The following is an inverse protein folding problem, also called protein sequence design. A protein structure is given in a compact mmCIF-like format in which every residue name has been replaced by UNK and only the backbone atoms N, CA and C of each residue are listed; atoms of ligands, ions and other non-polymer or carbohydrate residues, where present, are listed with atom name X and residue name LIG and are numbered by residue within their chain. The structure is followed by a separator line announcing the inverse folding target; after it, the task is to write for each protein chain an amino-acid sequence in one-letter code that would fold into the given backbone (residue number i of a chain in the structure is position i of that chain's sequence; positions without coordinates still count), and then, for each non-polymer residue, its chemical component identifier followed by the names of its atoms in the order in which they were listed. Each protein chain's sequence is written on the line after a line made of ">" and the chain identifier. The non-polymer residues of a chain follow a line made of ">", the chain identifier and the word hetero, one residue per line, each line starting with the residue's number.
data_IF_853440253271
#
_entry.id   IF_853440253271
#
_cell.length_a   1.000
_cell.length_b   1.000
_cell.length_c   1.000
_cell.angle_alpha   90.00
_cell.angle_beta   90.00
_cell.angle_gamma   90.00
#
_symmetry.space_group_name_H-M   'P 1'
#
loop_
_entity.id
_entity.type
_entity.pdbx_description
1 polymer ?
#
# COMPACT_ATOMS: atom_id res chain seq x y z
N UNK A 1 12.00 9.24 6.00
CA UNK A 1 12.18 8.43 4.90
C UNK A 1 12.13 7.08 4.63
N UNK A 2 11.70 6.57 3.90
CA UNK A 2 12.35 4.68 3.74
C UNK A 2 13.31 4.74 2.90
N UNK A 3 13.97 3.68 3.14
CA UNK A 3 15.43 3.59 1.93
C UNK A 3 15.16 2.09 2.03
N UNK A 4 15.41 1.64 0.67
CA UNK A 4 15.49 -0.01 -0.12
C UNK A 4 16.82 0.02 -0.48
N UNK A 5 17.89 -0.80 -0.10
CA UNK A 5 19.00 -1.27 -0.74
C UNK A 5 19.48 -2.29 -0.76
N UNK A 6 19.63 -2.68 -2.20
CA UNK A 6 20.02 -4.21 -3.19
C UNK A 6 19.16 -5.21 -2.20
N UNK A 7 17.66 -4.87 -1.54
CA UNK A 7 16.90 -5.92 -1.24
C UNK A 7 16.51 -7.07 -2.25
N UNK A 8 16.65 -8.23 -1.90
CA UNK A 8 16.35 -9.42 -2.23
C UNK A 8 15.22 -10.11 -1.57
N UNK A 9 14.18 -10.96 -2.51
CA UNK A 9 13.35 -11.91 -1.36
C UNK A 9 13.28 -13.32 -2.52
N UNK A 10 13.38 -14.05 -2.06
CA UNK A 10 13.47 -16.12 -2.19
C UNK A 10 12.56 -16.89 -1.67
N UNK A 11 11.89 -17.31 -2.58
CA UNK A 11 10.93 -18.50 -1.80
C UNK A 11 11.42 -20.09 -2.62
N UNK A 12 12.29 -20.71 -2.20
CA UNK A 12 12.78 -21.82 -2.83
C UNK A 12 13.71 -21.02 -4.12
N UNK A 13 13.65 -21.59 -5.00
CA UNK A 13 14.12 -21.60 -6.30
C UNK A 13 13.84 -19.81 -7.21
N UNK A 14 13.32 -19.70 -6.56
CA UNK A 14 11.96 -18.58 -7.46
C UNK A 14 12.50 -17.36 -6.54
N UNK A 15 12.92 -16.00 -7.21
CA UNK A 15 13.48 -15.05 -7.36
C UNK A 15 11.55 -13.65 -7.04
N UNK A 16 11.46 -13.43 -5.72
CA UNK A 16 10.37 -12.87 -6.12
C UNK A 16 10.79 -11.20 -6.15
N UNK A 17 11.40 -10.75 -5.21
CA UNK A 17 12.62 -9.60 -5.38
C UNK A 17 13.61 -9.33 -5.81
N UNK A 18 14.10 -8.75 -6.40
CA UNK A 18 15.10 -8.84 -7.22
C UNK A 18 16.46 -7.60 -7.04
N UNK A 19 16.94 -7.40 -6.56
CA UNK A 19 18.14 -6.05 -6.50
C UNK A 19 17.84 -5.15 -6.49
N UNK A 20 16.30 -4.72 -5.39
CA UNK A 20 15.63 -3.38 -5.33
C UNK A 20 16.26 -2.28 -4.78
N UNK A 21 16.30 -1.35 -5.33
CA UNK A 21 17.23 -0.37 -4.86
C UNK A 21 16.24 1.16 -4.51
N UNK A 22 15.77 1.84 -3.79
CA UNK A 22 14.85 3.11 -3.97
C UNK A 22 14.97 3.69 -2.41
N UNK A 23 14.17 5.36 -2.69
CA UNK A 23 13.89 5.92 -1.43
C UNK A 23 12.31 6.56 -1.93
N UNK A 24 11.55 5.75 -0.79
CA UNK A 24 10.19 7.15 -0.41
C UNK A 24 10.47 8.31 0.43
N UNK A 25 9.81 8.92 -0.42
CA UNK A 25 10.17 10.73 0.34
C UNK A 25 9.20 10.58 1.75
N UNK A 26 9.56 11.64 2.52
CA UNK A 26 8.21 11.98 3.76
C UNK A 26 7.37 12.98 2.96
N UNK A 27 6.17 12.83 3.57
CA UNK A 27 4.92 13.13 2.73
C UNK A 27 4.38 12.93 1.80
N UNK A 28 3.40 12.39 1.54
CA UNK A 28 2.67 12.42 0.31
C UNK A 28 1.97 10.84 0.14
N UNK A 29 1.81 10.51 -1.40
CA UNK A 29 1.42 9.24 -1.56
C UNK A 29 2.09 8.80 -2.30
N UNK A 30 3.08 7.59 -2.36
CA UNK A 30 3.49 6.77 -3.05
C UNK A 30 2.93 5.79 -3.47
N UNK A 31 2.34 5.58 -4.99
CA UNK A 31 2.14 3.85 -4.99
C UNK A 31 2.79 3.23 -5.57
N UNK A 32 2.90 2.10 -5.39
CA UNK A 32 3.28 0.37 -5.74
C UNK A 32 1.91 0.10 -7.01
N UNK A 33 2.64 0.00 -8.27
CA UNK A 33 1.74 -0.38 -10.05
C UNK A 33 2.76 -2.06 -10.55
N UNK A 34 2.16 -2.57 -11.15
CA UNK A 34 2.36 -3.57 -11.58
C UNK A 34 1.71 -4.83 -11.94
N UNK A 35 1.87 -5.71 -12.70
CA UNK A 35 1.09 -6.82 -13.22
C UNK A 35 1.01 -7.86 -11.39
N UNK A 36 -0.07 -8.73 -11.77
CA UNK A 36 0.43 -9.80 -10.60
C UNK A 36 1.43 -10.87 -10.57
N UNK A 37 1.92 -10.69 -8.92
CA UNK A 37 3.15 -11.09 -9.08
C UNK A 37 4.22 -10.77 -9.30
N UNK A 38 4.05 -9.17 -9.83
CA UNK A 38 5.73 -8.18 -9.50
C UNK A 38 6.28 -8.30 -8.51
N UNK A 39 5.84 -8.82 -7.29
CA UNK A 39 6.90 -8.46 -5.78
C UNK A 39 6.35 -6.79 -4.98
N UNK A 40 4.91 -6.69 -5.73
CA UNK A 40 4.81 -5.27 -4.83
C UNK A 40 4.37 -5.44 -3.22
N UNK A 41 3.06 -6.60 -2.96
CA UNK A 41 3.60 -6.51 -1.56
C UNK A 41 4.45 -7.48 -0.76
N UNK A 42 4.95 -8.29 -1.65
CA UNK A 42 6.20 -8.84 -1.08
C UNK A 42 7.62 -7.53 -0.79
N UNK A 43 7.29 -6.60 -1.46
CA UNK A 43 8.30 -5.57 -1.03
C UNK A 43 7.64 -4.73 -0.16
N UNK A 44 6.52 -4.87 -0.09
CA UNK A 44 5.57 -3.68 1.47
C UNK A 44 5.78 -4.56 2.54
N UNK A 45 5.66 -6.07 2.27
CA UNK A 45 6.06 -6.84 3.45
C UNK A 45 7.05 -6.99 4.17
N UNK A 46 8.11 -6.71 3.44
CA UNK A 46 9.92 -6.48 3.94
C UNK A 46 9.81 -4.94 4.12
N UNK A 47 9.31 -3.73 3.93
CA UNK A 47 9.62 -2.59 3.94
C UNK A 47 8.59 -2.12 5.79
N UNK A 48 7.55 -3.33 6.02
CA UNK A 48 6.82 -3.31 7.38
C UNK A 48 7.21 -4.40 8.14
N UNK A 49 8.61 -5.30 8.22
CA UNK A 49 8.58 -6.25 8.51
C UNK A 49 7.92 -6.97 9.01
N UNK A 50 6.94 -7.53 7.97
CA UNK A 50 5.80 -8.66 7.89
C UNK A 50 6.60 -9.65 7.22
N UNK A 51 7.60 -9.37 6.59
CA UNK A 51 8.45 -10.27 5.80
C UNK A 51 9.92 -10.47 5.89
N UNK A 52 10.72 -11.31 6.39
CA UNK A 52 12.20 -11.20 6.21
C UNK A 52 13.13 -10.50 5.22
N UNK A 53 14.33 -9.87 5.03
CA UNK A 53 15.02 -9.99 3.77
C UNK A 53 15.59 -10.81 4.12
N UNK A 54 15.56 -11.82 2.30
CA UNK A 54 17.02 -12.66 2.48
C UNK A 54 17.94 -11.50 2.28
N UNK A 55 18.29 -10.56 1.18
CA UNK A 55 19.52 -9.86 1.15
C UNK A 55 19.17 -8.15 1.01
N UNK A 56 20.15 -7.64 1.26
CA UNK A 56 20.15 -6.34 1.74
C UNK A 56 19.65 -5.51 2.87
N UNK A 57 19.35 -4.17 2.78
CA UNK A 57 18.48 -3.65 4.25
C UNK A 57 17.53 -2.56 3.60
N UNK A 58 16.51 -2.29 4.49
CA UNK A 58 15.45 -1.02 4.55
C UNK A 58 15.69 -0.45 5.90
N UNK A 59 15.62 0.95 5.69
CA UNK A 59 15.94 1.88 6.39
C UNK A 59 14.87 2.77 6.35
N UNK A 60 14.12 2.60 7.82
CA UNK A 60 12.79 4.09 8.22
C UNK A 60 13.26 4.98 9.09
N UNK A 61 13.38 6.10 8.40
CA UNK A 61 13.76 7.57 9.45
C UNK A 61 15.38 7.02 9.96
N UNK A 62 16.09 5.99 9.17
CA UNK A 62 17.17 5.43 9.92
C UNK A 62 17.26 4.40 10.70
N UNK A 63 16.18 4.19 11.07
CA UNK A 63 16.39 3.02 11.81
C UNK A 63 16.03 1.78 10.83
N UNK A 64 17.19 0.37 11.03
CA UNK A 64 17.00 -0.75 10.34
C UNK A 64 15.74 -1.52 10.17
N UNK A 65 14.90 -1.54 9.72
CA UNK A 65 13.56 -2.80 9.96
C UNK A 65 14.29 -4.03 10.49
N UNK A 66 15.37 -4.60 10.00
CA UNK A 66 15.56 -6.08 10.41
C UNK A 66 16.07 -5.83 12.09
N UNK A 67 16.88 -5.36 12.44
CA UNK A 67 17.34 -4.77 13.76
C UNK A 67 16.84 -4.08 14.81
N UNK A 68 16.27 -2.91 14.66
CA UNK A 68 14.95 -1.91 15.24
C UNK A 68 14.65 -2.96 16.27
N UNK A 69 14.41 -2.65 17.69
CA UNK A 69 13.28 -3.03 18.62
C UNK A 69 11.52 -2.74 17.43
N UNK A 70 10.95 -4.42 18.03
CA UNK A 70 9.61 -4.22 17.30
C UNK A 70 8.57 -2.79 18.00
N UNK A 71 8.66 -2.48 19.21
CA UNK A 71 7.87 -1.83 19.68
C UNK A 71 8.17 -0.49 19.56
N UNK A 72 9.69 0.31 18.75
CA UNK A 72 9.95 1.59 18.17
C UNK A 72 9.41 1.32 16.65
N UNK A 73 9.44 0.13 15.95
CA UNK A 73 9.44 0.38 14.52
C UNK A 73 7.80 0.01 14.77
N UNK A 74 6.92 -0.20 15.58
CA UNK A 74 5.30 -0.23 15.52
C UNK A 74 4.97 1.46 16.06
N UNK A 75 5.88 2.17 16.58
CA UNK A 75 5.76 3.74 17.03
C UNK A 75 6.01 4.31 15.31
N UNK A 76 6.77 3.78 14.10
CA UNK A 76 7.44 4.11 13.02
C UNK A 76 6.89 4.76 12.32
N UNK A 77 6.00 3.02 12.30
CA UNK A 77 5.30 3.00 11.08
C UNK A 77 3.98 1.90 11.19
N UNK A 78 3.04 1.94 10.26
CA UNK A 78 1.89 0.78 10.77
C UNK A 78 1.56 0.00 9.37
N UNK A 79 1.14 -0.47 9.32
CA UNK A 79 0.80 -1.35 7.90
C UNK A 79 -0.82 -2.02 7.91
N UNK A 80 -1.44 -1.64 6.98
CA UNK A 80 -2.79 -2.50 6.54
C UNK A 80 -2.60 -3.86 5.15
N UNK A 81 -2.64 -4.90 6.03
CA UNK A 81 -2.49 -5.99 5.17
C UNK A 81 -3.57 -6.35 4.33
N UNK A 82 -3.35 -6.94 3.17
CA UNK A 82 -4.57 -7.32 2.17
C UNK A 82 -5.70 -7.59 2.51
N UNK A 83 -5.45 -8.92 3.83
CA UNK A 83 -6.25 -9.76 4.47
C UNK A 83 -6.38 -9.47 5.67
N UNK A 84 -7.19 -9.03 6.42
CA UNK A 84 -7.63 -9.05 7.83
C UNK A 84 -8.85 -9.26 8.16
N UNK A 85 -8.54 -10.39 9.27
CA UNK A 85 -9.64 -11.16 9.78
C UNK A 85 -9.39 -11.37 11.11
N UNK A 86 -10.86 -11.08 11.42
CA UNK A 86 -10.68 -11.31 13.02
C UNK A 86 -12.27 -12.20 13.31
N UNK A 87 -12.36 -13.03 13.90
CA UNK A 87 -13.02 -14.07 14.74
C UNK A 87 -14.02 -13.61 15.93
N UNK A 88 -13.06 -12.55 16.26
CA UNK A 88 -13.66 -11.68 17.77
C UNK A 88 -15.26 -10.95 17.06
N UNK A 89 -16.09 -10.62 18.16
CA UNK A 89 -17.29 -9.82 18.44
C UNK A 89 -16.18 -8.60 18.21
N UNK A 90 -16.28 -7.86 17.56
CA UNK A 90 -15.49 -6.66 17.99
C UNK A 90 -16.46 -5.04 17.05
N UNK A 91 -17.05 -4.04 17.94
CA UNK A 91 -17.45 -2.59 17.34
C UNK A 91 -15.80 -2.37 16.64
N UNK A 92 -16.71 -1.01 15.89
CA UNK A 92 -15.87 -0.36 15.04
C UNK A 92 -14.32 0.28 16.18
N UNK A 93 -15.37 0.62 16.81
CA UNK A 93 -13.86 1.54 18.48
C UNK A 93 -13.21 0.17 18.94
N UNK A 94 -13.65 -1.04 18.99
CA UNK A 94 -12.88 -1.67 19.84
C UNK A 94 -11.62 -1.93 18.99
N UNK A 95 -11.96 -1.98 17.25
CA UNK A 95 -10.61 -2.55 15.85
C UNK A 95 -9.76 -1.15 15.95
N UNK A 96 -10.27 -0.11 15.67
CA UNK A 96 -9.46 1.29 16.08
C UNK A 96 -8.78 1.28 17.48
N UNK A 97 -8.84 0.64 18.83
CA UNK A 97 -8.39 0.94 19.57
C UNK A 97 -7.53 0.30 19.92
N UNK A 98 -6.94 -1.17 18.75
CA UNK A 98 -5.88 -1.94 18.78
C UNK A 98 -5.24 -1.39 17.77
N UNK A 99 -5.10 -0.31 17.09
CA UNK A 99 -3.86 0.35 16.72
C UNK A 99 -3.13 0.82 17.85
N UNK A 100 -3.70 1.72 18.84
CA UNK A 100 -3.01 1.65 20.06
C UNK A 100 -2.32 1.21 20.61
N UNK A 101 -2.43 -0.32 20.81
CA UNK A 101 -1.21 -1.40 20.91
C UNK A 101 0.39 -0.83 21.70
N UNK A 102 0.85 -0.89 20.53
CA UNK A 102 2.33 -0.27 20.23
C UNK A 102 2.78 0.65 21.93
N UNK A 103 1.44 1.25 22.23
CA UNK A 103 1.35 2.70 23.11
C UNK A 103 0.77 2.03 24.94
N UNK A 104 -0.60 1.54 24.77
CA UNK A 104 -0.69 1.36 26.08
C UNK A 104 -1.02 -0.41 26.03
N UNK A 105 -0.06 -1.40 25.48
CA UNK A 105 -0.50 -2.86 25.30
C UNK A 105 -1.74 -3.30 25.79
N UNK A 106 -2.73 -3.14 25.61
CA UNK A 106 -4.19 -3.56 25.71
C UNK A 106 -4.66 -2.90 26.96
N UNK A 107 -4.17 -1.76 27.75
CA UNK A 107 -4.59 -0.87 28.46
C UNK A 107 -4.91 0.32 28.50
N UNK A 108 -5.59 0.86 26.96
CA UNK A 108 -6.13 2.27 26.36
C UNK A 108 -6.15 3.47 27.89
N UNK A 109 -5.51 4.81 27.63
CA UNK A 109 -5.33 5.49 28.08
C UNK A 109 -6.41 6.81 27.80
N UNK A 110 -6.37 8.03 28.36
CA UNK A 110 -7.61 9.31 27.36
C UNK A 110 -7.14 9.44 26.43
N UNK A 111 -5.57 9.87 27.19
CA UNK A 111 -4.80 9.91 25.49
C UNK A 111 -4.82 9.20 24.81
N UNK A 112 -5.10 7.99 24.63
CA UNK A 112 -5.27 7.08 23.51
C UNK A 112 -6.53 7.10 22.78
N UNK A 113 -7.86 7.44 23.92
CA UNK A 113 -8.69 7.88 23.46
C UNK A 113 -8.91 9.15 22.18
N UNK A 114 -7.98 10.24 22.58
CA UNK A 114 -7.97 11.24 21.75
C UNK A 114 -7.66 10.83 20.09
N UNK A 115 -6.66 9.69 19.98
CA UNK A 115 -6.28 9.33 18.66
C UNK A 115 -7.37 8.51 17.84
N UNK A 116 -8.09 7.47 18.86
CA UNK A 116 -9.41 6.63 18.41
C UNK A 116 -10.19 7.45 17.59
N UNK A 117 -10.90 8.42 18.34
CA UNK A 117 -11.16 9.50 18.69
C UNK A 117 -11.67 10.59 17.02
N UNK A 118 -10.17 11.16 16.84
CA UNK A 118 -9.16 11.10 15.49
C UNK A 118 -9.80 10.30 14.55
N UNK A 119 -9.30 9.58 14.68
CA UNK A 119 -9.15 8.55 13.30
C UNK A 119 -10.58 7.92 13.02
N UNK A 120 -11.09 7.65 13.86
CA UNK A 120 -12.83 7.80 13.43
C UNK A 120 -13.20 8.89 12.84
N UNK A 121 -12.88 10.00 12.97
CA UNK A 121 -13.52 11.28 12.73
C UNK A 121 -13.33 11.35 11.05
N UNK A 122 -11.71 11.27 11.03
CA UNK A 122 -10.96 11.36 9.39
C UNK A 122 -11.93 9.87 8.37
N UNK A 123 -12.41 8.86 9.12
CA UNK A 123 -12.82 8.04 8.17
C UNK A 123 -14.51 7.71 8.12
N UNK A 124 -14.97 9.05 8.63
CA UNK A 124 -16.64 8.79 8.80
C UNK A 124 -16.87 8.11 9.24
N UNK A 125 -16.83 7.62 10.30
CA UNK A 125 -17.26 6.62 10.71
C UNK A 125 -17.84 6.47 12.28
N UNK A 126 -18.37 7.94 12.49
CA UNK A 126 -19.03 8.40 13.84
C UNK A 126 -20.33 7.12 14.15
N UNK A 127 -20.94 7.35 13.35
CA UNK A 127 -22.45 6.84 13.26
C UNK A 127 -22.10 5.11 12.99
N UNK A 128 -20.53 4.54 13.04
CA UNK A 128 -21.15 3.37 13.23
C UNK A 128 -20.17 2.98 14.14
N UNK A 129 -19.39 3.58 14.88
CA UNK A 129 -18.10 3.69 16.05
C UNK A 129 -18.47 2.14 16.84
N UNK A 130 -20.00 2.12 17.12
CA UNK A 130 -20.38 0.94 18.32
C UNK A 130 -21.01 -0.21 17.41
N UNK A 131 -21.25 -0.31 16.30
CA UNK A 131 -21.64 -1.30 15.26
C UNK A 131 -20.36 -2.39 15.62
N UNK A 132 -21.02 -3.46 15.14
CA UNK A 132 -19.86 -5.27 15.20
C UNK A 132 -19.35 -4.71 13.77
N UNK A 133 -17.91 -5.67 13.62
CA UNK A 133 -17.73 -5.50 12.23
C UNK A 133 -18.50 -6.37 11.45
N UNK A 134 -18.78 -7.03 11.66
CA UNK A 134 -19.85 -7.72 10.85
C UNK A 134 -21.44 -7.77 10.23
N UNK A 135 -21.68 -6.35 10.95
CA UNK A 135 -22.71 -5.81 10.44
C UNK A 135 -22.36 -4.75 9.45
N UNK A 136 -20.88 -4.81 9.03
CA UNK A 136 -20.86 -3.36 8.02
C UNK A 136 -20.64 -4.19 6.70
N UNK A 137 -20.95 -2.96 6.16
CA UNK A 137 -20.57 -3.12 4.35
C UNK A 137 -18.98 -3.53 4.19
N UNK A 138 -18.28 -4.27 3.42
CA UNK A 138 -17.31 -4.24 3.07
C UNK A 138 -16.30 -2.98 2.80
N UNK A 139 -16.95 -1.79 2.16
CA UNK A 139 -16.12 -0.55 2.34
C UNK A 139 -16.30 0.36 3.52
N UNK A 140 -17.34 0.11 4.80
CA UNK A 140 -16.95 0.25 5.54
C UNK A 140 -16.04 -0.65 6.67
N UNK A 141 -15.80 -2.01 6.66
CA UNK A 141 -15.21 -2.46 7.28
C UNK A 141 -13.70 -2.25 7.05
N UNK A 142 -13.08 -1.51 5.83
CA UNK A 142 -12.20 -1.30 5.54
C UNK A 142 -11.57 -0.22 5.61
N UNK A 143 -12.57 0.53 5.95
CA UNK A 143 -12.78 2.73 6.64
C UNK A 143 -12.19 2.20 7.82
N UNK A 144 -12.53 0.86 8.60
CA UNK A 144 -12.20 1.06 10.39
C UNK A 144 -10.74 0.45 10.12
N UNK A 145 -10.58 -0.94 9.24
CA UNK A 145 -9.35 -0.89 9.15
C UNK A 145 -8.11 -0.30 8.85
N UNK A 146 -8.08 0.76 8.32
CA UNK A 146 -7.70 2.31 7.65
C UNK A 146 -7.67 2.58 8.85
N UNK A 147 -9.07 3.33 9.79
CA UNK A 147 -9.11 4.31 11.36
C UNK A 147 -8.18 3.17 12.06
N UNK A 148 -7.89 1.76 12.40
CA UNK A 148 -7.09 1.97 12.84
C UNK A 148 -5.59 1.45 12.81
N UNK A 149 -5.11 1.35 11.82
CA UNK A 149 -4.26 1.81 11.05
C UNK A 149 -3.44 3.44 11.38
N UNK A 150 -4.37 4.27 11.06
CA UNK A 150 -4.50 5.73 11.65
C UNK A 150 -4.08 5.89 12.95
N UNK A 151 -5.02 5.37 13.88
CA UNK A 151 -4.91 5.73 15.09
C UNK A 151 -3.94 4.88 15.82
N UNK A 152 -2.63 4.31 15.13
CA UNK A 152 -1.33 4.11 15.80
C UNK A 152 -0.53 5.38 15.70
N UNK A 153 -0.72 6.15 14.90
CA UNK A 153 -0.08 7.69 14.64
C UNK A 153 1.15 7.53 14.12
N UNK A 154 1.41 6.55 13.46
CA UNK A 154 2.87 6.62 12.71
C UNK A 154 3.03 7.49 12.04
N UNK A 155 4.22 8.26 11.42
CA UNK A 155 4.88 8.78 10.26
C UNK A 155 4.51 8.34 8.52
N UNK A 156 4.24 7.31 9.00
CA UNK A 156 4.50 6.12 7.50
C UNK A 156 3.15 4.92 7.63
N UNK A 157 2.24 5.89 7.14
CA UNK A 157 1.06 4.55 6.39
C UNK A 157 1.61 3.52 5.26
N UNK A 158 1.29 1.87 5.82
CA UNK A 158 2.27 0.90 4.29
C UNK A 158 0.47 0.53 4.31
N UNK A 159 0.19 0.33 3.38
CA UNK A 159 -1.35 -0.12 2.95
C UNK A 159 -1.53 -1.14 1.58
N UNK A 160 -1.58 -2.29 1.52
CA UNK A 160 -1.53 -3.20 0.89
C UNK A 160 -2.97 -3.54 0.28
N UNK A 161 -3.17 -3.08 -0.84
CA UNK A 161 -4.31 -3.04 -1.43
C UNK A 161 -5.47 -2.66 -0.96
N UNK A 162 -5.53 -1.44 -0.42
CA UNK A 162 -6.88 -0.93 0.66
C UNK A 162 -8.39 -1.02 -0.58
N UNK A 163 -8.34 -0.97 -1.75
CA UNK A 163 -9.54 -0.33 -2.69
C UNK A 163 -9.95 -1.70 -2.75
N UNK A 164 -9.14 -3.04 -2.61
CA UNK A 164 -10.23 -4.62 -3.22
C UNK A 164 -11.44 -4.86 -2.88
N UNK A 165 -12.59 -5.23 -3.69
CA UNK A 165 -13.63 -5.32 -3.29
C UNK A 165 -14.20 -4.05 -2.61
N UNK A 166 -14.44 -3.01 -2.83
CA UNK A 166 -14.63 -1.62 -3.18
C UNK A 166 -15.67 -1.28 -3.97
N UNK A 167 -16.66 -0.89 -4.81
CA UNK A 167 -17.19 -0.22 -5.38
C UNK A 167 -16.46 1.17 -5.54
N UNK A 168 -16.80 1.97 -7.39
CA UNK A 168 -15.99 2.78 -7.04
C UNK A 168 -15.87 4.09 -6.14
N UNK A 169 -17.43 4.28 -5.92
CA UNK A 169 -17.87 5.10 -4.83
C UNK A 169 -17.11 5.23 -3.71
N UNK A 170 -17.03 4.43 -3.32
CA UNK A 170 -15.98 3.67 -1.87
C UNK A 170 -14.86 3.93 -1.87
N UNK A 171 -14.18 3.49 -3.15
CA UNK A 171 -12.82 3.30 -3.70
C UNK A 171 -12.24 5.13 -4.16
N UNK A 172 -12.76 6.35 -4.27
CA UNK A 172 -13.27 7.92 -4.34
C UNK A 172 -13.03 7.83 -3.34
N UNK A 173 -13.80 7.56 -2.43
CA UNK A 173 -13.79 8.55 -1.01
C UNK A 173 -12.87 7.87 0.04
N UNK A 174 -12.60 6.62 -0.13
CA UNK A 174 -11.15 6.05 0.17
C UNK A 174 -9.90 7.02 0.41
N UNK A 175 -9.80 7.56 -1.49
CA UNK A 175 -8.45 7.96 -1.97
C UNK A 175 -8.80 9.52 -1.47
N UNK A 176 -9.66 10.17 -1.44
CA UNK A 176 -9.89 11.39 -0.67
C UNK A 176 -9.64 11.36 1.11
N UNK A 177 -10.03 10.70 1.33
CA UNK A 177 -9.91 10.88 2.94
C UNK A 177 -8.03 10.11 3.07
N UNK A 178 -7.52 9.31 2.15
CA UNK A 178 -6.37 8.88 2.29
C UNK A 178 -5.56 10.57 2.02
N UNK A 179 -5.79 10.90 0.95
CA UNK A 179 -5.30 12.65 0.88
C UNK A 179 -5.45 13.30 1.44
N UNK A 180 -6.10 13.45 2.41
CA UNK A 180 -6.51 14.43 3.11
C UNK A 180 -5.74 14.08 4.61
N UNK A 181 -5.49 12.98 5.04
CA UNK A 181 -4.36 12.28 5.77
C UNK A 181 -3.01 12.77 5.64
N UNK A 182 -2.89 12.92 4.31
CA UNK A 182 -1.47 13.16 4.16
C UNK A 182 -1.45 14.74 4.27
N UNK A 183 -2.47 15.18 3.72
CA UNK A 183 -2.16 16.87 3.74
C UNK A 183 -2.49 17.31 4.95
N UNK A 184 -3.49 17.01 5.86
CA UNK A 184 -3.62 18.06 7.00
C UNK A 184 -2.59 17.43 8.21
N UNK A 185 -2.17 15.88 8.31
CA UNK A 185 -1.58 15.41 9.04
C UNK A 185 0.40 14.92 8.86
N UNK A 186 0.40 15.50 7.28
CA UNK A 186 1.82 15.68 7.26
C UNK A 186 2.07 14.02 6.93
N UNK A 187 1.56 13.31 7.03
CA UNK A 187 1.74 11.66 6.88
C UNK A 187 2.38 11.20 5.69
N UNK A 188 2.90 10.17 5.46
CA UNK A 188 3.40 9.75 4.69
C UNK A 188 2.79 7.82 4.02
N UNK A 189 2.23 8.02 2.84
CA UNK A 189 1.28 7.05 2.78
C UNK A 189 2.14 6.07 1.32
N UNK A 190 2.01 4.73 1.95
CA UNK A 190 2.88 3.78 0.32
C UNK A 190 1.33 2.89 0.50
N UNK A 191 1.10 2.59 -0.98
CA UNK A 191 -0.17 1.96 -0.80
C UNK A 191 0.37 1.30 -2.13
N UNK A 192 -0.09 -0.07 -1.79
CA UNK A 192 -0.38 -1.16 -3.31
C UNK A 192 -1.66 -0.70 -4.21
N UNK A 193 -1.48 -0.55 -5.51
CA UNK A 193 -2.74 -0.33 -6.28
C UNK A 193 -2.89 -0.87 -7.16
N UNK A 194 -3.76 -2.04 -8.02
CA UNK A 194 -3.95 -2.01 -9.40
C UNK A 194 -4.46 -1.36 -10.42
N UNK A 195 -5.43 -0.39 -9.94
CA UNK A 195 -5.85 0.74 -10.44
C UNK A 195 -5.14 1.84 -11.12
N UNK A 196 -4.33 2.33 -12.61
CA UNK A 196 -3.57 3.03 -12.67
C UNK A 196 -4.08 4.15 -12.94
N UNK A 197 -5.10 4.38 -12.80
CA UNK A 197 -5.80 5.90 -13.01
C UNK A 197 -6.29 6.18 -11.18
N UNK A 198 -6.21 5.28 -10.58
CA UNK A 198 -6.22 5.83 -9.62
C UNK A 198 -5.05 6.47 -8.69
N UNK A 199 -3.46 5.67 -9.35
CA UNK A 199 -2.21 5.60 -9.13
C UNK A 199 -1.88 7.06 -9.57
N UNK A 200 -2.53 7.19 -10.71
CA UNK A 200 -2.04 8.38 -11.77
C UNK A 200 -2.98 9.77 -11.44
N UNK A 201 -4.27 9.58 -10.53
CA UNK A 201 -5.09 10.67 -9.73
C UNK A 201 -4.58 11.00 -8.79
N UNK A 202 -4.33 10.47 -7.44
CA UNK A 202 -3.73 10.59 -6.25
C UNK A 202 -2.32 10.72 -5.60
N UNK A 203 -1.29 9.80 -6.37
CA UNK A 203 0.30 9.87 -6.11
C UNK A 203 0.57 10.97 -6.31
N UNK A 204 1.74 11.46 -5.73
CA UNK A 204 3.15 12.45 -5.96
C UNK A 204 4.11 11.55 -6.21
N UNK A 205 4.13 10.14 -5.57
CA UNK A 205 5.39 9.62 -6.56
C UNK A 205 4.76 7.89 -6.81
N UNK A 206 5.25 7.44 -8.16
CA UNK A 206 4.93 6.10 -8.49
C UNK A 206 5.95 4.98 -8.71
N UNK A 207 5.77 4.25 -8.01
CA UNK A 207 7.05 2.89 -7.89
C UNK A 207 6.32 1.81 -8.91
N UNK A 208 6.67 1.80 -10.06
CA UNK A 208 6.23 0.62 -11.26
C UNK A 208 7.13 -0.98 -11.03
N UNK A 209 6.71 -1.81 -10.45
CA UNK A 209 7.52 -2.76 -10.70
C UNK A 209 6.73 -3.93 -11.29
N UNK A 210 8.08 -4.59 -12.32
CA UNK A 210 8.10 -5.84 -13.09
C UNK A 210 8.79 -6.95 -12.90
N UNK A 211 8.85 -8.32 -12.31
CA UNK A 211 9.14 -9.59 -12.72
C UNK A 211 10.41 -9.34 -11.45
N UNK A 212 9.60 -8.94 -10.16
CA UNK A 212 10.41 -8.45 -8.73
C UNK A 212 11.11 -7.48 -9.06
N UNK A 213 11.45 -6.54 -9.94
CA UNK A 213 12.36 -5.22 -10.12
C UNK A 213 11.35 -3.88 -10.31
N UNK A 214 12.00 -3.35 -9.83
CA UNK A 214 11.56 -1.75 -9.71
C UNK A 214 12.06 -1.28 -11.55
N UNK A 215 10.90 -0.88 -12.34
CA UNK A 215 11.04 -0.55 -13.91
C UNK A 215 11.14 0.79 -14.16
N UNK A 216 10.20 1.48 -13.12
CA UNK A 216 9.77 2.89 -13.09
C UNK A 216 9.96 3.21 -11.72
N UNK A 217 10.64 4.79 -11.27
CA UNK A 217 10.22 4.96 -10.17
C UNK A 217 9.90 7.06 -10.22
N UNK A 218 9.01 7.61 -10.31
CA UNK A 218 9.08 8.57 -10.83
C UNK A 218 8.03 10.11 -10.73
N UNK A 219 7.51 10.64 -11.06
CA UNK A 219 5.63 11.04 -10.95
C UNK A 219 5.26 10.24 -11.84
N UNK A 220 3.63 10.66 -11.49
CA UNK A 220 2.67 9.89 -12.76
C UNK A 220 2.69 9.71 -13.63
N UNK A 221 3.00 11.45 -13.73
CA UNK A 221 3.72 12.24 -15.38
C UNK A 221 4.48 11.20 -16.43
N UNK A 222 5.52 10.46 -15.66
CA UNK A 222 6.70 10.01 -16.28
C UNK A 222 6.21 8.75 -16.37
N UNK A 223 5.40 8.06 -15.32
CA UNK A 223 5.00 6.54 -14.97
C UNK A 223 3.65 6.20 -16.07
N UNK A 224 2.72 7.16 -16.24
CA UNK A 224 1.44 6.38 -16.62
C UNK A 224 1.72 7.71 -18.44
N UNK A 225 2.53 6.68 -19.08
CA UNK A 225 3.12 6.73 -20.50
C UNK A 225 2.16 5.70 -21.31
N UNK A 226 2.20 5.54 -22.73
CA UNK A 226 1.53 4.69 -23.55
C UNK A 226 3.12 3.80 -23.31
N UNK A 227 4.29 4.19 -23.48
CA UNK A 227 5.23 2.99 -23.62
C UNK A 227 5.45 2.85 -22.12
N UNK A 228 5.63 3.31 -21.18
CA UNK A 228 5.92 2.69 -19.48
C UNK A 228 4.69 1.60 -19.26
N UNK A 229 3.73 2.15 -19.61
CA UNK A 229 2.67 1.07 -19.83
C UNK A 229 2.78 -0.11 -20.14
N UNK A 230 3.15 0.05 -21.79
CA UNK A 230 3.38 -1.40 -22.33
C UNK A 230 4.42 -1.75 -22.14
N UNK A 231 5.65 -1.46 -21.50
CA UNK A 231 6.71 -2.25 -20.82
C UNK A 231 6.12 -2.88 -19.22
N UNK A 232 5.31 -2.27 -18.38
CA UNK A 232 5.25 -2.97 -17.51
C UNK A 232 3.45 -4.06 -17.66
N UNK A 233 2.71 -3.62 -18.60
CA UNK A 233 1.90 -5.06 -18.78
C UNK A 233 1.54 -5.61 -19.84
N UNK A 234 2.39 -5.19 -21.03
CA UNK A 234 2.58 -6.24 -21.92
C UNK A 234 1.69 -5.46 -22.61
N UNK A 235 0.84 -4.10 -23.07
CA UNK A 235 -0.46 -3.89 -22.91
C UNK A 235 -0.33 -2.61 -23.99
N UNK A 236 -0.66 -2.17 -24.90
CA UNK A 236 -1.04 -1.09 -25.56
C UNK A 236 -2.35 -0.47 -24.91
N UNK A 237 -1.74 0.97 -24.51
CA UNK A 237 -2.85 2.06 -23.46
C UNK A 237 -2.91 3.33 -24.37
N UNK A 238 -3.76 3.95 -24.50
CA UNK A 238 -3.77 5.22 -25.12
C UNK A 238 -3.66 6.17 -23.76
N UNK A 239 -3.18 7.24 -23.60
CA UNK A 239 -2.93 8.03 -22.23
C UNK A 239 -4.03 9.26 -22.75
N UNK A 240 -4.72 10.16 -22.48
CA UNK A 240 -4.97 11.20 -22.35
C UNK A 240 -4.95 12.12 -21.18
N UNK A 241 -4.94 13.55 -21.72
CA UNK A 241 -4.61 14.33 -20.48
C UNK A 241 -5.88 14.96 -19.88
N UNK A 242 -6.89 14.50 -18.62
CA UNK A 242 -7.43 14.81 -18.59
C UNK A 242 -7.49 15.82 -17.13
N UNK A 243 -7.92 17.06 -16.83
CA UNK A 243 -7.57 18.38 -15.82
C UNK A 243 -6.50 18.16 -15.33
N UNK A 244 -5.75 17.89 -16.48
CA UNK A 244 -3.90 18.01 -15.58
C UNK A 244 -3.27 16.98 -15.44
N UNK A 245 -4.30 15.50 -15.70
CA UNK A 245 -4.14 14.38 -14.98
C UNK A 245 -3.51 13.05 -15.98
N UNK A 246 -2.55 12.11 -16.10
CA UNK A 246 -2.98 11.35 -17.05
C UNK A 246 -3.96 10.42 -16.74
N UNK A 247 -4.38 9.80 -17.45
CA UNK A 247 -5.27 8.63 -17.87
C UNK A 247 -5.27 7.91 -18.78
N UNK A 248 -4.96 6.78 -18.38
CA UNK A 248 -5.26 5.47 -19.50
C UNK A 248 -6.52 4.71 -19.67
N UNK A 249 -6.25 4.77 -21.16
CA UNK A 249 -7.77 3.99 -21.56
C UNK A 249 -7.42 2.93 -22.15
N UNK A 250 -7.54 1.67 -21.99
CA UNK A 250 -7.06 -0.10 -22.23
C UNK A 250 -8.35 -0.71 -22.49
N UNK A 251 -9.23 -0.08 -22.49
CA UNK A 251 -10.87 -1.07 -22.95
C UNK A 251 -10.72 -1.42 -23.84
N UNK A 252 -10.24 -0.95 -25.25
CA UNK A 252 -9.66 -1.47 -26.37
C UNK A 252 -8.83 -2.22 -27.05
N UNK A 253 -7.51 -2.34 -26.29
CA UNK A 253 -6.24 -2.37 -26.10
C UNK A 253 -5.87 -4.03 -26.77
N UNK A 254 -5.14 -4.40 -27.58
CA UNK A 254 -4.87 -5.73 -27.78
C UNK A 254 -4.03 -5.92 -27.02
N UNK A 255 -4.25 -7.37 -26.03
CA UNK A 255 -2.66 -7.93 -25.67
C UNK A 255 -1.87 -8.36 -26.85
N UNK A 256 -0.24 -8.19 -26.79
CA UNK A 256 0.87 -8.12 -27.37
C UNK A 256 0.90 -9.41 -26.75
N UNK A 257 1.25 -10.71 -27.82
CA UNK A 257 1.39 -12.14 -27.44
C UNK A 257 2.85 -12.32 -26.90
N UNK A 258 2.80 -12.66 -25.67
CA UNK A 258 4.39 -12.66 -25.05
C UNK A 258 5.28 -13.72 -26.08
N UNK A 259 6.46 -12.86 -26.80
CA UNK A 259 7.62 -13.57 -27.56
C UNK A 259 8.63 -14.38 -26.40
N UNK A 260 8.04 -14.91 -25.39
CA UNK A 260 8.78 -15.69 -24.49
C UNK A 260 8.76 -16.93 -25.50
N UNK A 261 10.66 -17.76 -26.00
CA UNK A 261 10.72 -18.79 -26.70
C UNK A 261 10.09 -19.71 -25.59
N UNK A 262 9.40 -20.74 -26.30
CA UNK A 262 9.42 -21.99 -25.16
C UNK A 262 10.21 -22.54 -24.85
N UNK A 263 10.51 -22.75 -23.83
CA UNK A 263 11.56 -23.66 -23.46
C UNK A 263 11.26 -25.18 -24.05
N UNK A 264 12.46 -25.47 -25.09
CA UNK A 264 12.50 -26.56 -25.47
C UNK A 264 12.68 -28.11 -23.88
N UNK A 265 11.69 -28.40 -23.51
CA UNK A 265 11.98 -29.89 -22.57
C UNK A 265 12.42 -31.00 -23.65
N UNK A 266 13.79 -30.90 -23.33
CA UNK A 266 14.67 -32.08 -23.79
C UNK A 266 14.55 -32.94 -22.89
N UNK A 267 13.05 -33.69 -23.46
CA UNK A 267 13.45 -35.43 -22.92
C UNK A 267 14.83 -36.37 -23.88
N UNK A 268 15.50 -36.64 -22.79
CA UNK A 268 16.32 -37.80 -23.34
C UNK A 268 16.21 -38.39 -21.62
#
# INVERSE_FOLDING_TARGET
>A
MIEVKNVSKHYGSTTVVDDVSLQVRRGGITSLIGPNGAGKSTLLGMMSRLLKIDEGEIFVDGLNVSTTPGDQMARTLSILRQQNYFEARLTVEDLVTFGRFPYCKGRPTMEDKTFVDQAISYLELGDLRYRYLHELSGGQQQRAFVAMVLAQDTDYLLLDEPLNNLDMRHSIAMMQQLRRIVNDLGKTVVIVLHDINFASWYSDEIIAMRDGKVVYHAGPEVVITPQALLDLYDVEVTVETIQGKSVGVYYGAMSIPSTKPATKARHD
#
